data_IF_055866522435
#
_entry.id   IF_055866522435
#
_cell.length_a   1.000
_cell.length_b   1.000
_cell.length_c   1.000
_cell.angle_alpha   90.00
_cell.angle_beta   90.00
_cell.angle_gamma   90.00
#
_symmetry.space_group_name_H-M   'P 1'
#
loop_
_entity.id
_entity.type
_entity.pdbx_description
1 polymer ?
#
# COMPACT_ATOMS: atom_id res chain seq x y z
N UNK A 1 -24.77 -19.92 16.07
CA UNK A 1 -25.09 -18.18 15.41
C UNK A 1 -23.61 -17.86 14.78
N UNK A 2 -23.55 -18.42 12.81
CA UNK A 2 -22.18 -19.11 12.25
C UNK A 2 -22.36 -17.27 11.88
N UNK A 3 -21.67 -16.33 12.06
CA UNK A 3 -21.65 -15.58 11.22
C UNK A 3 -20.88 -15.16 9.73
N UNK A 4 -21.46 -15.16 8.62
CA UNK A 4 -21.32 -15.29 6.74
C UNK A 4 -19.87 -15.40 6.98
N UNK A 5 -19.22 -15.86 6.24
CA UNK A 5 -17.73 -15.66 5.72
C UNK A 5 -17.80 -14.10 5.19
N UNK A 6 -18.76 -13.62 4.06
CA UNK A 6 -18.95 -12.62 3.47
C UNK A 6 -18.80 -11.28 4.26
N UNK A 7 -19.43 -11.16 5.57
CA UNK A 7 -19.40 -10.37 6.43
C UNK A 7 -18.13 -9.98 6.78
N UNK A 8 -16.96 -11.00 7.66
CA UNK A 8 -15.88 -10.76 7.62
C UNK A 8 -14.93 -10.53 6.32
N UNK A 9 -15.15 -10.73 5.08
CA UNK A 9 -14.20 -10.42 4.07
C UNK A 9 -14.65 -8.97 4.08
N UNK A 10 -15.90 -8.60 4.20
CA UNK A 10 -16.25 -6.98 4.11
C UNK A 10 -15.56 -6.16 4.49
N UNK A 11 -15.54 -6.59 6.19
CA UNK A 11 -15.16 -5.89 7.33
C UNK A 11 -13.09 -5.48 7.14
N UNK A 12 -12.46 -6.20 6.52
CA UNK A 12 -11.30 -6.94 6.02
C UNK A 12 -11.15 -5.88 5.16
N UNK A 13 -12.04 -5.70 4.05
CA UNK A 13 -11.62 -4.52 3.27
C UNK A 13 -11.97 -3.08 4.02
N UNK A 14 -12.78 -3.22 4.14
CA UNK A 14 -13.32 -1.35 5.31
C UNK A 14 -11.71 -1.41 5.81
N UNK A 15 -11.28 -2.32 6.24
CA UNK A 15 -10.14 -1.91 7.64
C UNK A 15 -9.17 -1.77 6.46
N UNK A 16 -8.61 -2.83 5.45
CA UNK A 16 -7.83 -2.54 5.05
C UNK A 16 -7.75 -1.01 3.90
N UNK A 17 -9.19 -0.65 3.91
CA UNK A 17 -9.28 1.01 2.92
C UNK A 17 -9.40 1.92 4.08
N UNK A 18 -9.38 1.63 5.39
CA UNK A 18 -9.24 2.86 6.51
C UNK A 18 -7.75 2.79 6.58
N UNK A 19 -6.78 1.72 6.92
CA UNK A 19 -6.11 2.08 7.11
C UNK A 19 -4.92 2.40 5.68
N UNK A 20 -4.75 2.36 4.58
CA UNK A 20 -4.05 2.86 3.91
C UNK A 20 -4.27 3.55 2.70
N UNK A 21 -6.09 4.22 3.39
CA UNK A 21 -6.40 5.42 2.23
C UNK A 21 -6.41 6.87 2.72
N UNK A 22 -5.93 6.80 4.13
CA UNK A 22 -5.18 8.00 4.56
C UNK A 22 -3.63 8.30 3.95
N UNK A 23 -3.12 7.04 4.72
CA UNK A 23 -1.66 6.82 4.14
C UNK A 23 -1.46 7.50 2.51
N UNK A 24 -2.48 6.73 1.62
CA UNK A 24 -2.12 6.82 0.29
C UNK A 24 -2.63 8.24 0.18
N UNK A 25 -3.61 9.30 0.39
CA UNK A 25 -3.69 10.84 0.62
C UNK A 25 -2.94 11.17 1.13
N UNK A 26 -1.72 11.27 2.16
CA UNK A 26 -1.12 11.88 2.72
C UNK A 26 0.25 11.80 1.46
N UNK A 27 0.37 10.67 1.07
CA UNK A 27 1.79 10.60 0.47
C UNK A 27 1.01 11.26 -1.10
N UNK A 28 0.17 10.94 -1.67
CA UNK A 28 -0.55 12.22 -3.40
C UNK A 28 -0.10 13.53 -2.63
N UNK A 29 -0.43 14.10 -1.98
CA UNK A 29 -0.43 15.33 -1.31
C UNK A 29 1.25 15.51 -1.12
N UNK A 30 2.24 15.05 -1.29
CA UNK A 30 3.55 14.71 -1.00
C UNK A 30 3.90 15.21 0.63
N UNK A 31 2.81 15.20 1.50
CA UNK A 31 3.59 15.71 3.03
C UNK A 31 4.74 14.20 3.38
N UNK A 32 3.98 13.14 2.92
CA UNK A 32 5.13 12.11 3.09
C UNK A 32 5.98 11.70 1.87
N UNK A 33 7.27 12.03 2.08
CA UNK A 33 8.21 10.82 1.28
C UNK A 33 8.62 9.20 1.50
N UNK A 34 7.72 8.78 0.99
CA UNK A 34 7.87 7.32 1.10
C UNK A 34 9.36 6.89 0.25
N UNK A 35 9.86 6.07 0.89
CA UNK A 35 11.10 5.58 0.35
C UNK A 35 10.74 4.48 -0.65
N UNK A 36 10.87 4.39 -2.12
CA UNK A 36 10.61 3.69 -3.06
C UNK A 36 10.66 2.49 -2.82
N UNK A 37 11.82 1.71 -2.68
CA UNK A 37 12.25 0.75 -2.00
C UNK A 37 11.07 -0.70 -1.43
N UNK A 38 10.50 0.35 -0.04
CA UNK A 38 9.79 -0.40 1.25
C UNK A 38 8.36 -0.49 0.22
N UNK A 39 7.93 0.49 -0.84
CA UNK A 39 6.56 0.31 -1.32
C UNK A 39 6.89 -0.95 -2.64
N UNK A 40 8.03 -1.25 -3.42
CA UNK A 40 8.40 -2.27 -3.87
C UNK A 40 8.43 -3.65 -3.83
N UNK A 41 8.69 -3.81 -2.62
CA UNK A 41 9.01 -5.37 -1.47
C UNK A 41 7.10 -5.12 -1.30
N UNK A 42 6.58 -4.10 -0.84
CA UNK A 42 5.14 -4.54 -0.30
C UNK A 42 4.24 -5.20 -1.02
N UNK A 43 4.45 -3.99 -2.34
CA UNK A 43 3.97 -4.34 -3.26
C UNK A 43 3.65 -6.01 -4.16
N UNK A 44 4.88 -6.15 -3.93
CA UNK A 44 5.59 -7.50 -4.31
C UNK A 44 4.96 -8.62 -3.36
N UNK A 45 4.98 -8.37 -1.87
CA UNK A 45 4.28 -9.10 -1.03
C UNK A 45 3.09 -9.30 -0.63
N UNK A 46 2.36 -8.59 -1.29
CA UNK A 46 0.93 -8.65 -0.75
C UNK A 46 0.48 -9.24 -2.26
N UNK A 47 1.01 -9.03 -3.28
CA UNK A 47 0.86 -9.69 -4.69
C UNK A 47 0.71 -11.30 -3.99
N UNK A 48 2.00 -11.23 -4.10
CA UNK A 48 2.17 -13.11 -3.67
C UNK A 48 1.44 -13.83 -2.87
N UNK A 49 1.29 -12.84 -1.68
CA UNK A 49 -0.09 -13.26 -0.81
C UNK A 49 -1.30 -13.13 -0.92
N UNK A 50 -1.60 -12.66 -1.83
CA UNK A 50 -2.75 -12.62 -2.98
C UNK A 50 -3.22 -14.06 -3.87
N UNK A 51 -1.83 -13.97 -4.52
CA UNK A 51 -2.09 -14.93 -5.21
C UNK A 51 -2.09 -16.17 -4.62
N UNK A 52 -1.36 -16.77 -3.84
CA UNK A 52 -1.31 -17.56 -2.59
C UNK A 52 -2.78 -17.92 -2.37
N UNK A 53 -3.52 -16.78 -1.67
CA UNK A 53 -5.30 -16.89 -1.15
C UNK A 53 -5.84 -17.32 -2.00
N UNK A 54 -5.92 -16.77 -3.46
CA UNK A 54 -6.59 -16.98 -4.70
C UNK A 54 -6.45 -18.46 -5.17
N UNK A 55 -5.18 -19.07 -5.02
CA UNK A 55 -5.32 -20.22 -5.38
C UNK A 55 -5.77 -21.39 -4.65
N UNK A 56 -5.42 -21.18 -3.42
CA UNK A 56 -6.45 -22.47 -1.99
C UNK A 56 -7.74 -21.69 -2.16
N UNK A 57 -8.36 -20.88 -2.85
CA UNK A 57 -9.40 -20.64 -2.80
C UNK A 57 -10.20 -19.98 -1.82
N UNK A 58 -9.64 -19.41 -1.13
CA UNK A 58 -9.91 -18.65 0.31
C UNK A 58 -11.02 -18.05 0.26
N UNK A 59 -11.71 -17.79 -0.99
CA UNK A 59 -13.06 -16.50 -0.93
C UNK A 59 -12.93 -15.69 -0.80
N UNK A 60 -13.94 -15.20 0.18
CA UNK A 60 -14.13 -13.48 1.13
C UNK A 60 -12.81 -12.92 2.25
N UNK A 61 -11.60 -14.20 2.14
CA UNK A 61 -10.81 -13.83 2.81
C UNK A 61 -9.69 -13.47 2.00
N UNK A 62 -9.63 -13.72 0.85
CA UNK A 62 -8.88 -13.27 -0.43
C UNK A 62 -8.99 -11.72 -0.54
N UNK A 63 -10.49 -11.15 -0.54
CA UNK A 63 -10.43 -9.61 -0.49
C UNK A 63 -9.52 -8.61 -0.35
N UNK A 64 -9.19 -8.96 0.60
CA UNK A 64 -8.70 -7.85 1.44
C UNK A 64 -7.09 -7.63 1.22
N UNK A 65 -5.91 -9.08 0.96
CA UNK A 65 -5.52 -9.52 0.39
C UNK A 65 -4.94 -8.31 -1.36
N UNK A 66 -6.14 -8.78 -1.77
CA UNK A 66 -6.32 -8.08 -3.30
C UNK A 66 -6.24 -6.41 -3.43
N UNK A 67 -6.80 -5.68 -2.31
CA UNK A 67 -7.19 -4.61 -2.55
C UNK A 67 -5.80 -3.86 -1.90
N UNK A 68 -5.29 -4.59 -0.92
CA UNK A 68 -4.06 -4.07 -0.56
C UNK A 68 -3.00 -4.06 -1.38
N UNK A 69 -2.90 -5.44 -2.21
CA UNK A 69 -1.91 -5.25 -3.67
C UNK A 69 -2.07 -4.11 -4.21
N UNK A 70 -3.44 -3.85 -4.56
CA UNK A 70 -3.75 -2.34 -5.38
C UNK A 70 -3.75 -1.08 -4.78
N UNK A 71 -4.00 -1.51 -3.68
CA UNK A 71 -3.21 0.46 -2.79
C UNK A 71 -1.87 0.23 -2.42
N UNK A 72 -1.47 -0.63 -2.28
CA UNK A 72 0.50 -0.68 -2.18
C UNK A 72 0.88 -0.59 -3.73
N UNK A 73 0.25 -0.86 -4.85
CA UNK A 73 0.34 -0.46 -5.95
C UNK A 73 0.52 1.18 -6.45
N UNK A 74 -0.64 1.77 -6.13
CA UNK A 74 -0.50 2.84 -6.10
C UNK A 74 0.13 3.69 -5.55
N UNK A 75 0.51 3.38 -4.03
CA UNK A 75 0.88 3.95 -3.60
C UNK A 75 2.80 4.04 -4.00
N UNK A 76 3.21 2.69 -4.47
CA UNK A 76 4.28 2.85 -5.30
C UNK A 76 4.05 3.70 -6.37
N UNK A 77 3.41 4.01 -7.40
CA UNK A 77 2.76 4.72 -8.47
C UNK A 77 3.18 6.29 -7.95
N UNK A 78 2.52 6.49 -6.67
CA UNK A 78 3.15 7.82 -6.11
C UNK A 78 4.52 8.32 -5.56
N UNK A 79 4.91 7.28 -4.53
CA UNK A 79 6.24 7.31 -4.70
C UNK A 79 6.96 7.83 -5.70
N UNK A 80 6.78 7.12 -6.54
CA UNK A 80 8.23 7.18 -7.91
C UNK A 80 7.92 8.32 -8.36
N UNK A 81 6.60 9.08 -8.06
CA UNK A 81 6.96 10.45 -8.43
C UNK A 81 7.04 11.54 -7.44
N UNK A 82 7.32 11.01 -6.49
CA UNK A 82 7.65 11.80 -5.49
C UNK A 82 8.87 11.98 -5.02
N UNK A 83 9.60 10.59 -5.19
CA UNK A 83 10.83 10.14 -4.74
C UNK A 83 11.37 10.69 -4.53
N UNK A 84 12.84 10.63 -3.46
CA UNK A 84 13.97 11.39 -3.05
C UNK A 84 14.82 10.85 -3.72
N UNK A 85 15.05 12.13 -4.71
CA UNK A 85 16.24 11.71 -5.72
C UNK A 85 17.61 12.25 -4.52
N UNK A 86 17.94 10.95 -3.71
CA UNK A 86 18.99 10.67 -3.33
C UNK A 86 20.22 10.34 -4.23
N UNK A 87 21.12 12.01 -4.44
CA UNK A 87 22.32 12.31 -4.63
C UNK A 87 23.09 12.14 -5.81
N UNK A 88 22.61 13.32 -6.73
CA UNK A 88 23.92 13.73 -7.57
C UNK A 88 24.26 15.18 -7.88
N UNK A 89 24.44 16.47 -6.44
CA UNK A 89 24.65 17.49 -7.01
C UNK A 89 25.26 18.42 -5.57
N UNK A 90 26.59 18.84 -5.23
CA UNK A 90 26.82 19.61 -4.48
C UNK A 90 26.26 20.95 -4.97
N UNK A 91 25.36 21.17 -3.72
CA UNK A 91 24.58 22.45 -3.10
C UNK A 91 24.46 22.82 -1.75
N UNK A 92 25.25 23.49 -1.23
CA UNK A 92 24.74 24.40 0.25
C UNK A 92 23.48 24.51 0.11
N UNK A 93 22.75 24.40 1.59
CA UNK A 93 21.98 25.18 1.95
C UNK A 93 20.45 24.34 2.83
N UNK A 94 21.06 23.45 4.08
CA UNK A 94 19.96 23.36 5.07
C UNK A 94 20.89 24.48 6.16
N UNK A 95 19.68 25.67 5.48
CA UNK A 95 19.63 26.71 7.01
C UNK A 95 17.58 26.70 6.63
N UNK A 96 17.32 26.98 7.41
CA UNK A 96 15.58 27.59 7.84
C UNK A 96 14.85 26.68 7.05
N UNK A 97 13.97 25.32 7.99
CA UNK A 97 13.10 25.62 8.88
C UNK A 97 12.74 24.76 10.79
#
# INVERSE_FOLDING_TARGET
>A
MVISPEIWGGLSVALALFSLGPYLWATLKGTNKPHIFTWVIWTLLTAIAFFIQYLEGAGSGAWSGGISTVLCFAILIASVRHGEKSSCGCGLGYADR
#
